data_IF_017270452751
#
_entry.id   IF_017270452751
#
_cell.length_a   1.000
_cell.length_b   1.000
_cell.length_c   1.000
_cell.angle_alpha   90.00
_cell.angle_beta   90.00
_cell.angle_gamma   90.00
#
_symmetry.space_group_name_H-M   'P 1'
#
loop_
_entity.id
_entity.type
_entity.pdbx_description
1 polymer ?
#
# COMPACT_ATOMS: atom_id res chain seq x y z
N UNK A 1 17.19 17.55 4.33
CA UNK A 1 16.62 17.83 5.98
C UNK A 1 16.61 16.65 6.80
N UNK A 2 17.82 17.00 8.13
CA UNK A 2 18.22 15.70 8.86
C UNK A 2 18.00 15.61 10.27
N UNK A 3 17.08 15.05 11.10
CA UNK A 3 16.60 14.39 12.25
C UNK A 3 17.70 13.66 13.15
N UNK A 4 16.93 13.80 14.26
CA UNK A 4 17.82 12.79 15.05
C UNK A 4 17.19 11.31 15.20
N UNK A 5 17.91 10.22 15.30
CA UNK A 5 17.00 8.92 15.22
C UNK A 5 15.97 8.98 16.31
N UNK A 6 16.08 9.72 17.46
CA UNK A 6 14.60 9.57 18.27
C UNK A 6 14.18 10.52 17.88
N UNK A 7 13.51 11.22 16.67
CA UNK A 7 12.53 11.81 15.90
C UNK A 7 12.27 11.16 14.96
N UNK A 8 12.37 9.54 14.61
CA UNK A 8 12.11 8.75 13.58
C UNK A 8 10.51 8.71 14.02
N UNK A 9 9.71 8.57 13.59
CA UNK A 9 7.98 7.63 13.48
C UNK A 9 7.63 6.69 12.37
N UNK A 10 6.98 6.13 12.90
CA UNK A 10 6.15 5.24 11.29
C UNK A 10 5.69 5.79 10.58
N UNK A 11 6.13 5.38 9.42
CA UNK A 11 5.94 6.35 7.84
C UNK A 11 6.55 6.92 7.25
N UNK A 12 7.28 7.78 8.04
CA UNK A 12 8.53 8.86 7.60
C UNK A 12 9.21 8.27 6.59
N UNK A 13 9.68 8.54 5.25
CA UNK A 13 10.82 8.00 4.59
C UNK A 13 12.65 8.92 5.06
N UNK A 14 13.12 7.91 5.42
CA UNK A 14 14.37 8.23 5.70
C UNK A 14 15.89 8.08 4.43
N UNK A 15 16.69 8.11 4.74
CA UNK A 15 17.92 7.83 3.54
C UNK A 15 18.84 6.90 4.20
N UNK A 16 18.81 5.80 4.21
CA UNK A 16 19.11 4.72 4.89
C UNK A 16 20.33 4.01 3.49
N UNK A 17 21.89 4.05 3.86
CA UNK A 17 22.98 3.47 3.16
C UNK A 17 22.44 4.07 2.12
N UNK A 18 21.95 5.82 1.58
CA UNK A 18 22.43 6.10 0.41
C UNK A 18 20.56 5.98 -0.67
N UNK A 19 19.85 5.18 0.02
CA UNK A 19 18.66 4.59 -0.64
C UNK A 19 17.48 5.31 0.40
N UNK A 20 16.61 5.91 -0.31
CA UNK A 20 14.81 6.01 0.31
C UNK A 20 14.34 4.46 1.04
N UNK A 21 14.62 5.08 2.48
CA UNK A 21 13.73 3.71 3.03
C UNK A 21 12.60 4.27 4.34
N UNK A 22 10.92 3.71 3.80
CA UNK A 22 10.01 3.82 4.90
C UNK A 22 10.07 3.24 5.70
N UNK A 23 9.69 3.96 6.76
CA UNK A 23 10.10 3.63 8.22
C UNK A 23 8.65 2.56 8.65
N UNK A 24 8.52 1.39 9.14
CA UNK A 24 7.48 0.41 8.81
C UNK A 24 7.27 0.55 10.39
N UNK A 25 8.28 -0.18 11.39
CA UNK A 25 7.82 0.20 12.84
C UNK A 25 9.38 0.88 13.65
N UNK A 26 9.40 1.16 14.82
CA UNK A 26 10.79 2.02 14.92
C UNK A 26 10.06 1.71 17.53
N UNK A 27 11.31 1.35 17.58
CA UNK A 27 10.89 1.22 19.35
C UNK A 27 12.10 2.05 19.80
N UNK A 28 11.63 2.74 20.88
CA UNK A 28 12.83 3.36 21.50
C UNK A 28 13.32 2.39 22.90
N UNK A 29 14.32 2.21 23.14
CA UNK A 29 15.13 1.25 24.08
C UNK A 29 15.92 2.25 24.62
N UNK A 30 15.73 2.13 26.14
CA UNK A 30 16.68 2.65 26.94
C UNK A 30 16.98 1.76 28.09
N UNK A 31 17.72 0.75 28.00
CA UNK A 31 18.33 -0.43 29.01
C UNK A 31 18.98 0.25 29.67
N UNK A 32 18.26 0.54 31.16
CA UNK A 32 18.80 0.78 32.28
C UNK A 32 20.26 1.85 32.76
N UNK A 33 21.09 1.92 32.60
CA UNK A 33 22.63 2.53 32.50
C UNK A 33 23.32 2.91 31.10
N UNK A 34 22.46 2.07 30.10
CA UNK A 34 23.48 2.37 28.62
C UNK A 34 22.28 3.45 28.46
N UNK A 35 23.07 3.79 27.13
CA UNK A 35 22.64 4.86 25.82
C UNK A 35 21.57 4.06 25.30
N UNK A 36 20.61 5.25 24.78
CA UNK A 36 19.49 5.03 24.01
C UNK A 36 19.45 4.68 23.39
N UNK A 37 18.91 3.73 22.23
CA UNK A 37 18.80 3.18 21.45
C UNK A 37 17.40 3.20 20.49
N UNK A 38 17.42 3.65 19.13
CA UNK A 38 16.21 3.50 18.43
C UNK A 38 16.53 2.24 17.27
N UNK A 39 15.70 1.41 17.47
CA UNK A 39 15.64 0.05 16.60
C UNK A 39 14.53 0.56 15.57
N UNK A 40 14.46 0.32 14.69
CA UNK A 40 13.57 0.55 13.37
C UNK A 40 13.69 -0.26 12.24
N UNK A 41 12.40 -0.57 12.19
CA UNK A 41 12.09 -1.37 10.55
C UNK A 41 11.97 -0.87 9.21
N UNK A 42 12.68 -0.65 8.43
CA UNK A 42 12.68 0.10 7.16
C UNK A 42 12.18 -1.23 5.84
N UNK A 43 11.90 -0.24 5.03
CA UNK A 43 11.49 -1.03 3.63
C UNK A 43 12.21 -0.43 2.66
N UNK A 44 13.12 -0.42 1.69
CA UNK A 44 13.52 0.13 0.77
C UNK A 44 12.37 0.21 -0.18
N UNK A 45 12.33 1.67 -0.32
CA UNK A 45 11.44 2.09 -1.38
C UNK A 45 11.29 1.91 -3.09
N UNK A 46 12.87 1.22 -3.39
CA UNK A 46 13.06 0.83 -4.74
C UNK A 46 12.73 -0.62 -4.92
N UNK A 47 13.29 -1.40 -3.72
CA UNK A 47 12.90 -2.61 -4.02
C UNK A 47 11.83 -3.59 -3.01
N UNK A 48 11.61 -2.83 -1.95
CA UNK A 48 10.89 -3.46 -1.56
C UNK A 48 11.21 -4.44 -0.47
N UNK A 49 12.29 -4.49 -0.26
CA UNK A 49 13.01 -5.57 0.54
C UNK A 49 12.80 -4.43 2.22
N UNK A 50 12.80 -5.51 2.98
CA UNK A 50 12.61 -5.12 4.93
C UNK A 50 14.15 -5.48 5.22
N UNK A 51 14.58 -4.41 5.88
CA UNK A 51 15.46 -4.73 7.16
C UNK A 51 15.30 -4.11 8.09
N UNK A 52 16.27 -4.82 9.33
CA UNK A 52 16.15 -3.66 10.52
C UNK A 52 17.40 -3.19 10.94
N UNK A 53 17.28 -2.04 11.56
CA UNK A 53 18.92 -1.37 11.85
C UNK A 53 18.38 -0.16 13.17
N UNK A 54 19.35 -0.67 13.82
CA UNK A 54 19.73 0.00 15.15
C UNK A 54 20.35 1.11 15.75
N UNK A 55 19.92 2.37 15.81
CA UNK A 55 19.96 3.60 15.53
C UNK A 55 20.75 3.90 16.93
N UNK A 56 21.66 4.41 16.86
CA UNK A 56 21.90 5.13 18.69
C UNK A 56 20.52 6.63 18.28
N UNK A 57 20.33 6.94 19.60
CA UNK A 57 19.54 8.07 19.44
C UNK A 57 19.66 9.27 19.15
N UNK A 58 21.31 9.59 19.10
CA UNK A 58 21.73 10.95 18.74
C UNK A 58 22.30 10.82 16.98
N UNK A 59 21.87 9.62 16.69
CA UNK A 59 22.39 9.34 15.00
C UNK A 59 21.92 10.71 14.52
N UNK A 60 22.24 11.18 13.38
CA UNK A 60 21.56 11.76 12.18
C UNK A 60 21.24 11.00 11.39
N UNK A 61 19.46 11.22 11.07
CA UNK A 61 19.46 10.67 9.79
C UNK A 61 18.63 11.74 8.98
N UNK A 62 19.13 11.44 7.68
CA UNK A 62 18.77 12.82 6.65
C UNK A 62 16.82 12.15 5.86
N UNK A 63 15.81 13.19 6.18
CA UNK A 63 14.57 12.58 5.62
C UNK A 63 14.75 12.63 4.04
N UNK A 64 14.29 11.32 3.46
CA UNK A 64 13.83 11.72 1.91
C UNK A 64 12.56 12.48 1.95
N UNK A 65 12.75 13.73 0.78
CA UNK A 65 12.00 14.42 0.35
C UNK A 65 10.99 13.67 -0.81
N UNK A 66 9.78 13.30 -0.96
CA UNK A 66 9.22 12.45 -1.64
C UNK A 66 7.75 13.14 -2.04
N UNK A 67 7.93 13.57 -3.35
CA UNK A 67 6.59 14.44 -4.09
C UNK A 67 5.93 12.89 -4.62
N UNK A 68 4.66 13.65 -4.10
CA UNK A 68 3.61 13.09 -4.35
C UNK A 68 2.46 13.36 -5.74
N UNK A 69 1.99 13.07 -6.71
CA UNK A 69 0.96 12.98 -7.70
C UNK A 69 0.05 12.02 -7.30
N UNK A 70 -1.34 12.76 -8.73
CA UNK A 70 -2.09 12.31 -8.47
C UNK A 70 -1.85 11.69 -9.85
N UNK A 71 -2.37 10.03 -9.88
CA UNK A 71 -1.93 9.36 -11.67
C UNK A 71 -3.29 8.74 -11.74
N UNK A 72 -3.81 9.02 -13.08
CA UNK A 72 -4.78 8.15 -13.35
C UNK A 72 -4.33 6.93 -14.12
N UNK A 73 -5.02 5.87 -13.68
CA UNK A 73 -4.58 4.93 -14.49
C UNK A 73 -5.06 4.53 -15.77
N UNK A 74 -4.69 4.18 -17.28
CA UNK A 74 -5.59 4.09 -18.26
C UNK A 74 -5.59 2.90 -18.75
N UNK A 75 -4.50 2.25 -18.77
CA UNK A 75 -4.09 0.62 -19.23
C UNK A 75 -3.00 -0.03 -18.73
N UNK A 76 -2.98 -1.44 -18.60
CA UNK A 76 -1.71 -2.30 -19.07
C UNK A 76 -1.40 -2.83 -20.31
N UNK A 77 -0.13 -2.93 -20.66
CA UNK A 77 0.29 -3.16 -22.11
C UNK A 77 1.55 -4.31 -21.32
N UNK A 78 1.08 -5.82 -21.54
CA UNK A 78 2.04 -6.29 -21.01
C UNK A 78 2.44 -6.42 -19.47
N UNK A 79 3.73 -6.11 -19.30
CA UNK A 79 4.21 -5.58 -17.46
C UNK A 79 3.99 -4.27 -17.18
N UNK A 80 3.96 -3.67 -18.40
CA UNK A 80 3.75 -1.67 -17.99
C UNK A 80 2.66 -1.72 -17.85
N UNK A 81 2.27 -0.45 -16.96
CA UNK A 81 1.33 -0.10 -16.70
C UNK A 81 1.21 1.57 -17.10
N UNK A 82 0.55 2.12 -17.68
CA UNK A 82 0.59 3.16 -18.33
C UNK A 82 -0.73 4.19 -17.19
N UNK A 83 0.38 5.11 -17.35
CA UNK A 83 -0.66 6.69 -16.50
C UNK A 83 -0.63 7.78 -17.03
N UNK A 84 -1.75 8.75 -16.21
CA UNK A 84 -1.66 9.73 -16.87
C UNK A 84 -1.62 10.52 -15.53
N UNK A 85 -0.90 11.62 -15.21
CA UNK A 85 -0.96 12.79 -14.48
C UNK A 85 -2.38 13.56 -14.50
N UNK A 86 -3.07 13.58 -13.19
CA UNK A 86 -4.62 14.35 -13.47
C UNK A 86 -4.38 15.99 -13.43
N UNK A 87 -2.98 16.95 -13.10
CA UNK A 87 -2.69 17.78 -13.25
C UNK A 87 -2.22 18.58 -14.62
N UNK A 88 -1.18 17.78 -14.88
CA UNK A 88 -0.61 18.40 -16.49
C UNK A 88 -1.04 16.90 -17.78
N UNK A 89 -1.48 15.85 -17.32
CA UNK A 89 -1.54 15.04 -17.91
C UNK A 89 -0.64 14.40 -18.61
N UNK A 90 0.93 14.38 -18.23
CA UNK A 90 1.93 13.94 -19.06
C UNK A 90 1.69 12.24 -18.48
N UNK A 91 2.01 11.78 -19.55
CA UNK A 91 2.11 10.11 -19.64
C UNK A 91 3.23 9.79 -18.63
N UNK A 92 3.01 8.21 -17.90
CA UNK A 92 3.60 8.20 -17.31
C UNK A 92 3.69 6.46 -17.17
N UNK A 93 5.13 5.60 -17.24
CA UNK A 93 5.09 4.13 -17.03
C UNK A 93 5.82 3.94 -16.19
N UNK A 94 4.83 2.28 -15.37
CA UNK A 94 5.12 2.01 -14.46
C UNK A 94 5.59 0.60 -14.75
N UNK A 95 6.25 0.04 -14.67
CA UNK A 95 6.37 -1.42 -14.27
C UNK A 95 5.87 -2.30 -13.65
N UNK A 96 5.47 -3.78 -13.54
CA UNK A 96 4.58 -4.08 -12.63
C UNK A 96 5.51 -4.70 -11.13
N UNK A 97 7.11 -4.99 -11.42
CA UNK A 97 7.54 -5.46 -10.66
C UNK A 97 7.75 -3.41 -9.10
N UNK A 98 7.77 -2.55 -10.12
CA UNK A 98 7.31 -1.42 -9.03
C UNK A 98 6.32 -1.38 -8.36
N UNK A 99 5.05 -1.41 -9.27
CA UNK A 99 4.06 -1.60 -8.38
C UNK A 99 3.31 -2.71 -7.26
N UNK A 100 4.15 -3.97 -7.63
CA UNK A 100 3.98 -5.33 -6.79
C UNK A 100 2.68 -5.70 -6.45
N UNK A 101 2.26 -5.70 -5.14
CA UNK A 101 1.09 -6.17 -4.93
C UNK A 101 -0.12 -4.76 -5.38
N UNK A 102 0.46 -4.00 -5.29
CA UNK A 102 -0.67 -2.93 -5.78
C UNK A 102 -1.55 -3.40 -6.98
N UNK A 103 -0.33 -4.18 -7.85
CA UNK A 103 -1.05 -4.16 -9.32
C UNK A 103 -1.81 -4.97 -9.27
N UNK A 104 -2.31 -6.09 -8.60
CA UNK A 104 -3.14 -6.63 -8.41
C UNK A 104 -4.54 -6.20 -8.00
N UNK A 105 -5.29 -4.97 -7.85
CA UNK A 105 -5.84 -4.14 -7.21
C UNK A 105 -5.99 -2.92 -8.41
N UNK A 106 -4.94 -2.52 -9.38
CA UNK A 106 -5.41 -1.93 -10.23
C UNK A 106 -6.65 -2.30 -11.23
N UNK A 107 -7.56 -0.99 -11.50
CA UNK A 107 -8.34 -1.27 -12.58
C UNK A 107 -8.31 0.15 -13.59
N UNK A 108 -8.86 -0.35 -14.75
CA UNK A 108 -8.67 1.26 -15.64
C UNK A 108 -9.74 2.26 -15.26
N UNK A 109 -9.04 2.78 -15.83
CA UNK A 109 -9.98 4.50 -14.91
C UNK A 109 -9.55 4.81 -13.08
N UNK A 110 -8.56 4.10 -12.75
CA UNK A 110 -8.63 4.46 -11.47
C UNK A 110 -7.17 5.23 -10.84
N UNK A 111 -7.86 6.26 -9.96
CA UNK A 111 -6.73 7.43 -9.64
C UNK A 111 -6.35 6.93 -8.20
N UNK A 112 -5.00 7.06 -8.09
CA UNK A 112 -3.98 6.64 -7.03
C UNK A 112 -2.72 7.83 -7.22
N UNK A 113 -2.40 8.04 -5.90
CA UNK A 113 -1.37 8.05 -5.92
C UNK A 113 0.04 7.73 -5.37
N UNK A 114 0.71 8.13 -6.59
CA UNK A 114 2.02 8.10 -6.77
C UNK A 114 3.12 8.82 -6.19
N UNK A 115 4.48 8.10 -5.92
CA UNK A 115 5.39 9.22 -4.85
C UNK A 115 6.43 8.73 -5.63
N UNK A 116 6.80 10.14 -5.69
CA UNK A 116 8.26 10.07 -6.57
C UNK A 116 9.51 10.52 -5.67
N UNK A 117 10.50 9.85 -5.66
CA UNK A 117 11.77 10.25 -5.04
C UNK A 117 12.93 10.89 -6.32
N UNK A 118 12.84 11.91 -6.31
CA UNK A 118 14.43 12.46 -7.80
C UNK A 118 13.73 12.11 -8.78
N UNK A 119 12.49 12.53 -8.65
CA UNK A 119 11.77 12.66 -10.35
C UNK A 119 11.26 10.80 -10.78
N UNK A 120 11.74 9.99 -10.24
CA UNK A 120 10.92 8.38 -10.55
C UNK A 120 10.24 7.99 -9.67
N UNK A 121 9.13 7.42 -9.98
CA UNK A 121 8.33 6.73 -9.35
C UNK A 121 9.18 5.49 -8.99
N UNK A 122 8.53 5.65 -7.47
CA UNK A 122 9.48 4.47 -6.37
C UNK A 122 8.01 4.22 -5.71
N UNK A 123 6.96 4.00 -5.53
CA UNK A 123 5.37 3.41 -4.81
C UNK A 123 4.12 3.88 -5.17
N UNK A 124 3.64 3.12 -5.33
CA UNK A 124 2.14 3.74 -5.13
C UNK A 124 0.97 3.78 -4.23
N UNK A 125 0.57 4.78 -3.83
CA UNK A 125 -0.75 4.23 -2.52
C UNK A 125 -2.21 4.20 -3.22
N UNK A 126 -2.87 3.36 -3.30
CA UNK A 126 -4.25 2.96 -3.67
C UNK A 126 -4.93 4.15 -2.76
N UNK A 127 -6.25 4.12 -2.82
CA UNK A 127 -7.17 4.42 -1.99
C UNK A 127 -7.51 3.47 -0.61
N UNK A 128 -7.66 4.13 0.02
CA UNK A 128 -7.92 3.18 1.89
C UNK A 128 -9.15 2.70 1.35
N UNK A 129 -10.05 2.58 0.20
CA UNK A 129 -11.43 1.64 -0.15
C UNK A 129 -11.41 1.65 -1.34
N UNK A 130 -11.50 0.79 -1.88
CA UNK A 130 -12.03 0.63 -2.97
C UNK A 130 -13.21 0.02 -3.52
N UNK A 131 -14.35 0.60 -4.45
CA UNK A 131 -15.62 -0.10 -4.70
C UNK A 131 -15.55 -1.33 -5.76
N UNK A 132 -16.11 -2.62 -5.37
CA UNK A 132 -15.42 -3.21 -6.90
C UNK A 132 -16.80 -4.40 -6.51
N UNK A 133 -16.83 -4.53 -8.07
CA UNK A 133 -18.33 -5.34 -8.15
C UNK A 133 -17.49 -7.26 -8.25
N UNK A 134 -18.60 -7.94 -7.43
CA UNK A 134 -18.66 -9.01 -6.92
C UNK A 134 -18.90 -10.14 -8.42
N UNK A 135 -18.13 -10.82 -9.20
CA UNK A 135 -18.62 -11.40 -10.68
C UNK A 135 -18.63 -12.40 -10.63
N UNK A 136 -18.20 -13.52 -9.18
CA UNK A 136 -18.44 -14.90 -9.04
C UNK A 136 -18.77 -15.17 -7.35
N UNK A 137 -19.37 -15.46 -6.70
CA UNK A 137 -19.16 -16.14 -4.89
C UNK A 137 -20.41 -17.22 -5.25
N UNK A 138 -20.23 -17.80 -4.31
CA UNK A 138 -21.26 -19.17 -4.28
C UNK A 138 -22.63 -18.58 -3.39
N UNK A 139 -23.90 -18.82 -3.81
CA UNK A 139 -25.21 -18.91 -3.42
C UNK A 139 -25.08 -18.64 -1.81
N UNK A 140 -26.34 -18.11 -1.44
CA UNK A 140 -27.01 -18.22 0.15
C UNK A 140 -27.29 -19.28 0.64
N UNK A 141 -26.42 -19.66 1.63
CA UNK A 141 -27.21 -20.74 1.71
C UNK A 141 -28.12 -20.66 3.22
N UNK A 142 -29.44 -21.37 3.29
CA UNK A 142 -29.82 -21.04 3.90
C UNK A 142 -29.98 -21.62 5.49
N UNK A 143 -29.28 -22.41 5.65
CA UNK A 143 -28.81 -23.23 6.87
C UNK A 143 -27.34 -22.95 7.09
N UNK A 144 -27.24 -21.98 7.13
CA UNK A 144 -25.90 -21.22 7.39
C UNK A 144 -26.58 -20.37 9.09
N UNK A 145 -25.98 -21.29 10.03
CA UNK A 145 -25.96 -20.72 11.80
C UNK A 145 -25.44 -19.25 11.55
N UNK A 146 -26.63 -18.38 12.28
CA UNK A 146 -25.98 -17.39 12.51
C UNK A 146 -24.48 -16.59 12.95
N UNK A 147 -23.55 -17.50 12.95
CA UNK A 147 -22.09 -16.78 13.33
C UNK A 147 -21.23 -17.04 11.97
N UNK A 148 -20.92 -15.78 12.14
CA UNK A 148 -19.94 -14.86 11.09
C UNK A 148 -19.23 -16.17 10.40
N UNK A 149 -20.03 -16.44 9.61
CA UNK A 149 -20.04 -17.05 8.08
C UNK A 149 -19.25 -16.75 7.51
N UNK A 150 -17.91 -16.80 6.80
CA UNK A 150 -17.56 -15.82 5.18
C UNK A 150 -17.46 -16.67 4.18
N UNK A 151 -17.51 -16.15 3.01
CA UNK A 151 -17.37 -16.71 1.65
C UNK A 151 -16.62 -16.23 0.63
N UNK A 152 -15.82 -17.35 0.08
CA UNK A 152 -14.88 -16.48 -1.25
C UNK A 152 -15.41 -15.42 -2.09
N UNK A 153 -15.48 -14.55 -2.20
CA UNK A 153 -16.15 -13.78 -3.93
C UNK A 153 -14.65 -13.05 -4.32
N UNK A 154 -14.96 -13.33 -5.89
CA UNK A 154 -14.04 -13.03 -6.90
C UNK A 154 -14.70 -11.88 -7.50
N UNK A 155 -13.73 -10.76 -7.20
CA UNK A 155 -14.11 -9.25 -7.74
C UNK A 155 -13.55 -9.23 -9.20
N UNK A 156 -14.27 -7.84 -9.48
CA UNK A 156 -14.18 -7.52 -10.97
C UNK A 156 -12.73 -7.60 -11.76
N UNK A 157 -11.81 -7.23 -10.69
CA UNK A 157 -10.10 -6.93 -10.96
C UNK A 157 -9.76 -8.06 -11.28
N UNK A 158 -10.41 -9.34 -10.62
CA UNK A 158 -9.68 -11.05 -10.65
C UNK A 158 -9.22 -11.13 -8.85
N UNK A 159 -9.12 -10.62 -8.00
CA UNK A 159 -8.91 -10.79 -6.82
C UNK A 159 -9.77 -11.47 -5.86
N UNK A 160 -9.88 -12.71 -5.17
CA UNK A 160 -10.26 -12.88 -4.36
C UNK A 160 -10.50 -12.43 -3.06
N UNK A 161 -11.53 -11.98 -2.22
CA UNK A 161 -11.97 -11.59 -0.72
C UNK A 161 -12.74 -12.48 -0.06
N UNK A 162 -12.89 -12.68 0.79
CA UNK A 162 -14.19 -13.65 2.41
C UNK A 162 -14.49 -12.28 2.31
N UNK A 163 -16.21 -12.68 2.19
CA UNK A 163 -17.40 -11.95 1.94
C UNK A 163 -18.38 -12.41 3.02
N UNK A 164 -19.05 -11.49 3.68
CA UNK A 164 -20.31 -12.37 4.32
C UNK A 164 -21.16 -12.90 3.58
N UNK A 165 -21.47 -14.10 4.48
CA UNK A 165 -22.92 -15.02 3.32
C UNK A 165 -23.90 -14.46 2.59
N UNK A 166 -24.36 -13.36 3.02
CA UNK A 166 -25.29 -12.80 2.36
C UNK A 166 -24.95 -11.74 1.11
N UNK A 167 -23.80 -11.85 0.98
CA UNK A 167 -23.37 -10.93 -0.51
C UNK A 167 -23.28 -11.57 -1.84
N UNK A 168 -24.22 -11.27 -2.80
CA UNK A 168 -24.31 -12.27 -4.20
C UNK A 168 -23.67 -11.44 -5.34
N UNK A 169 -23.13 -12.33 -6.33
CA UNK A 169 -22.93 -12.06 -7.50
C UNK A 169 -23.24 -10.73 -8.40
N UNK A 170 -22.73 -10.16 -8.51
CA UNK A 170 -23.60 -8.51 -9.39
C UNK A 170 -23.70 -7.54 -7.96
N UNK A 171 -23.11 -7.91 -6.93
CA UNK A 171 -23.05 -6.65 -5.75
C UNK A 171 -22.03 -5.49 -5.84
N UNK A 172 -22.35 -4.34 -5.54
CA UNK A 172 -20.65 -3.71 -5.42
C UNK A 172 -20.39 -3.93 -4.08
N UNK A 173 -19.36 -3.95 -3.79
CA UNK A 173 -18.91 -4.15 -2.51
C UNK A 173 -17.45 -2.90 -2.09
N UNK A 174 -17.28 -2.38 -0.81
CA UNK A 174 -16.17 -1.74 -0.56
C UNK A 174 -15.14 -3.14 0.15
N UNK A 175 -13.95 -2.94 -0.43
CA UNK A 175 -12.85 -3.35 0.28
C UNK A 175 -11.71 -2.34 0.75
N UNK A 176 -10.70 -3.01 1.58
CA UNK A 176 -9.78 -2.15 1.90
C UNK A 176 -8.36 -3.60 1.17
N UNK A 177 -7.78 -2.48 0.17
CA UNK A 177 -6.90 -3.05 -0.35
C UNK A 177 -5.67 -2.70 0.19
N UNK A 178 -5.19 -2.61 1.35
CA UNK A 178 -3.92 -2.93 2.36
C UNK A 178 -4.24 -4.35 3.23
N UNK A 179 -5.46 -4.20 3.27
CA UNK A 179 -5.99 -5.55 3.71
C UNK A 179 -6.11 -6.94 3.05
N UNK A 180 -6.91 -6.43 2.19
CA UNK A 180 -7.85 -7.37 1.61
C UNK A 180 -9.23 -7.32 2.30
N UNK A 181 -9.57 -7.12 3.12
CA UNK A 181 -10.60 -6.82 3.66
C UNK A 181 -11.81 -6.62 3.22
N UNK A 182 -13.11 -6.92 3.21
CA UNK A 182 -14.31 -6.49 3.44
C UNK A 182 -14.67 -5.61 4.13
N UNK A 183 -15.19 -4.52 3.55
CA UNK A 183 -16.01 -3.22 4.61
C UNK A 183 -17.14 -3.24 4.46
N UNK A 184 -18.14 -3.07 3.66
CA UNK A 184 -19.38 -3.13 3.73
C UNK A 184 -20.25 -3.07 2.24
N UNK A 185 -21.07 -3.27 1.40
CA UNK A 185 -21.79 -2.86 0.51
C UNK A 185 -21.78 -1.42 0.24
N UNK A 186 -21.82 -1.53 -1.15
CA UNK A 186 -21.72 0.22 -2.06
C UNK A 186 -23.16 0.46 -2.04
N UNK A 187 -23.45 1.43 -1.96
CA UNK A 187 -24.57 2.07 -2.23
C UNK A 187 -24.81 2.58 -3.78
#
# INVERSE_FOLDING_TARGET
MSIIASDIRRGMAIIFNGEPCRVLEFHHHTPGNLRAMVQAKLRRLKTGTQLEHRFRSTDTVDVAELMTHELDFMYKAGTTYHFMNAENYDQLEVDEETLGDTAKWMSEGMRIIAEFYEGRPIGIQLPSTLTLEVVDTAPIMKTATKTASTKPARLSNGVTVNVPEFVQTGERIRVNPETGEYIDRAK
#
